data_IF_175327241338
#
_entry.id   IF_175327241338
#
_cell.length_a   1.000
_cell.length_b   1.000
_cell.length_c   1.000
_cell.angle_alpha   90.00
_cell.angle_beta   90.00
_cell.angle_gamma   90.00
#
_symmetry.space_group_name_H-M   'P 1'
#
loop_
_entity.id
_entity.type
_entity.pdbx_description
1 polymer ?
#
# COMPACT_ATOMS: atom_id res chain seq x y z
N UNK A 1 26.16 -52.92 9.07
CA UNK A 1 24.69 -52.14 9.59
C UNK A 1 25.20 -50.44 9.33
N UNK A 2 24.98 -49.86 8.67
CA UNK A 2 24.46 -48.42 8.41
C UNK A 2 23.23 -48.05 8.09
N UNK A 3 22.91 -47.36 9.58
CA UNK A 3 21.44 -46.82 10.25
C UNK A 3 21.22 -45.35 9.13
N UNK A 4 20.35 -45.65 8.17
CA UNK A 4 19.60 -44.55 7.40
C UNK A 4 19.13 -43.46 7.81
N UNK A 5 19.26 -42.38 8.49
CA UNK A 5 18.77 -41.34 9.02
C UNK A 5 17.68 -40.55 7.68
N UNK A 6 16.67 -41.20 7.43
CA UNK A 6 15.73 -40.22 6.98
C UNK A 6 15.88 -38.83 7.69
N UNK A 7 15.82 -38.05 6.50
CA UNK A 7 15.42 -36.56 7.44
C UNK A 7 13.57 -36.34 6.72
N UNK A 8 12.63 -36.41 7.26
CA UNK A 8 11.83 -35.75 6.49
C UNK A 8 11.55 -34.57 6.83
N UNK A 9 11.87 -33.76 5.52
CA UNK A 9 11.42 -32.25 4.97
C UNK A 9 9.88 -32.54 5.07
N UNK A 10 9.09 -31.67 6.30
CA UNK A 10 8.13 -31.53 5.91
C UNK A 10 7.88 -30.15 5.50
N UNK A 11 6.92 -29.97 4.16
CA UNK A 11 6.69 -28.98 3.62
C UNK A 11 5.45 -28.32 4.40
N UNK A 12 6.50 -26.72 5.14
CA UNK A 12 5.27 -25.69 5.22
C UNK A 12 4.26 -25.41 4.46
N UNK A 13 3.09 -26.46 4.38
CA UNK A 13 1.90 -25.84 3.77
C UNK A 13 1.41 -24.56 4.16
N UNK A 14 1.51 -23.62 3.37
CA UNK A 14 1.03 -21.93 4.09
C UNK A 14 -0.38 -22.57 3.13
N UNK A 15 -1.65 -22.40 3.79
CA UNK A 15 -2.66 -22.54 3.82
C UNK A 15 -2.75 -20.82 3.70
N UNK A 16 -2.55 -20.59 2.31
CA UNK A 16 -3.21 -19.50 1.84
C UNK A 16 -5.06 -19.61 1.44
N UNK A 17 -5.40 -19.42 2.69
CA UNK A 17 -6.67 -19.34 2.63
C UNK A 17 -7.57 -18.15 1.22
N UNK A 18 -7.29 -18.66 -0.19
CA UNK A 18 -7.84 -17.60 -1.14
C UNK A 18 -9.32 -17.74 -0.77
N UNK A 19 -9.77 -16.81 0.31
CA UNK A 19 -10.89 -16.37 -0.10
C UNK A 19 -10.63 -15.62 -1.09
N UNK A 20 -11.95 -15.74 -2.24
CA UNK A 20 -12.13 -15.40 -3.27
C UNK A 20 -12.00 -13.98 -3.02
N UNK A 21 -11.19 -12.50 -3.38
CA UNK A 21 -11.49 -11.64 -3.55
C UNK A 21 -12.41 -11.08 -4.54
N UNK A 22 -13.28 -10.18 -4.40
CA UNK A 22 -14.00 -9.41 -4.94
C UNK A 22 -13.27 -9.28 -6.70
N UNK A 23 -14.00 -10.05 -7.88
CA UNK A 23 -13.73 -9.54 -9.09
C UNK A 23 -13.41 -7.87 -9.28
N UNK A 24 -12.33 -7.35 -9.17
CA UNK A 24 -12.86 -5.69 -9.94
C UNK A 24 -12.46 -4.63 -9.10
N UNK A 25 -12.17 -4.89 -7.72
CA UNK A 25 -11.35 -4.02 -6.41
C UNK A 25 -10.09 -4.39 -7.02
N UNK A 26 -9.09 -3.90 -7.52
CA UNK A 26 -8.06 -4.35 -7.69
C UNK A 26 -7.34 -3.89 -6.12
N UNK A 27 -6.32 -4.82 -6.23
CA UNK A 27 -5.43 -5.01 -4.86
C UNK A 27 -6.19 -4.95 -3.71
N UNK A 28 -7.35 -5.16 -3.56
CA UNK A 28 -7.88 -5.50 -2.16
C UNK A 28 -7.98 -6.97 -1.53
N UNK A 29 -7.31 -6.65 -0.24
CA UNK A 29 -6.87 -7.80 0.31
C UNK A 29 -7.76 -6.93 2.26
N UNK A 30 -7.97 -7.95 3.15
CA UNK A 30 -7.71 -7.99 4.42
C UNK A 30 -6.20 -8.42 4.84
N UNK A 31 -6.17 -7.68 5.55
CA UNK A 31 -4.96 -8.18 6.80
C UNK A 31 -4.79 -8.85 7.65
N UNK A 32 -5.90 -9.09 7.96
CA UNK A 32 -6.24 -10.95 8.48
C UNK A 32 -5.29 -11.87 8.30
N UNK A 33 -5.00 -11.95 6.62
CA UNK A 33 -4.19 -12.93 6.35
C UNK A 33 -2.95 -13.26 6.73
N UNK A 34 -2.10 -11.55 7.59
CA UNK A 34 -1.18 -11.87 7.81
C UNK A 34 -0.89 -12.60 9.67
N UNK A 35 -0.08 -13.26 9.97
CA UNK A 35 0.62 -13.80 11.65
C UNK A 35 1.09 -12.54 11.65
N UNK A 36 0.92 -11.88 13.17
CA UNK A 36 1.56 -11.18 14.29
C UNK A 36 2.10 -12.27 15.22
N UNK A 37 3.04 -11.63 15.41
CA UNK A 37 4.38 -11.84 16.42
C UNK A 37 3.68 -12.90 17.64
N UNK A 38 4.19 -13.66 18.17
CA UNK A 38 3.89 -15.03 18.82
C UNK A 38 2.06 -15.54 18.34
N UNK A 39 2.38 -15.85 17.30
CA UNK A 39 0.68 -16.48 16.72
C UNK A 39 -0.48 -15.91 17.27
N UNK A 40 -0.13 -14.24 17.29
CA UNK A 40 -1.38 -13.47 17.04
C UNK A 40 -1.56 -12.94 16.11
N UNK A 41 -3.26 -13.22 15.48
CA UNK A 41 -4.00 -12.63 14.33
C UNK A 41 -4.41 -11.88 14.05
N UNK A 42 -4.28 -10.82 12.90
CA UNK A 42 -5.16 -9.57 12.64
C UNK A 42 -6.51 -10.19 12.89
N UNK A 43 -7.65 -9.91 13.57
CA UNK A 43 -9.22 -9.75 13.22
C UNK A 43 -9.83 -10.22 11.94
N UNK A 44 -10.08 -10.92 11.41
CA UNK A 44 -10.71 -11.49 10.29
C UNK A 44 -12.01 -9.98 10.12
N UNK A 45 -12.00 -9.11 8.73
CA UNK A 45 -13.28 -8.77 8.48
C UNK A 45 -12.80 -7.31 9.06
N UNK A 46 -11.54 -6.73 9.65
CA UNK A 46 -11.95 -5.18 9.96
C UNK A 46 -10.78 -4.37 9.44
N UNK A 47 -10.10 -4.52 8.65
CA UNK A 47 -8.89 -3.89 8.02
C UNK A 47 -8.68 -4.37 6.58
N UNK A 48 -9.03 -3.72 5.48
CA UNK A 48 -9.21 -3.86 4.45
C UNK A 48 -8.31 -2.65 3.41
N UNK A 49 -7.62 -3.19 3.02
CA UNK A 49 -6.79 -2.44 1.67
C UNK A 49 -7.45 -2.16 0.77
N UNK A 50 -7.35 -1.57 -0.50
CA UNK A 50 -7.61 -1.57 -1.75
C UNK A 50 -7.28 -0.30 -2.80
N UNK A 51 -7.79 -0.86 -4.09
CA UNK A 51 -7.41 0.39 -5.08
C UNK A 51 -8.78 1.42 -4.55
N UNK A 52 -8.49 2.53 -5.38
CA UNK A 52 -9.82 3.10 -5.67
C UNK A 52 -11.32 2.72 -5.89
N UNK A 53 -12.40 2.63 -5.65
CA UNK A 53 -13.89 2.00 -5.50
C UNK A 53 -14.38 2.12 -7.30
N UNK A 54 -13.75 3.57 -7.68
CA UNK A 54 -14.23 3.98 -9.48
C UNK A 54 -15.41 3.25 -10.13
N UNK A 55 -14.33 2.03 -10.12
CA UNK A 55 -14.37 1.04 -10.83
C UNK A 55 -15.10 -0.75 -10.23
N UNK A 56 -15.37 -0.51 -9.40
CA UNK A 56 -16.07 -1.47 -8.61
C UNK A 56 -17.53 -2.23 -9.34
N UNK A 57 -17.83 -3.28 -9.39
CA UNK A 57 -18.92 -3.53 -10.19
C UNK A 57 -19.94 -3.41 -9.11
N UNK A 58 -21.35 -3.86 -9.23
CA UNK A 58 -22.36 -3.56 -8.77
C UNK A 58 -22.23 -4.74 -7.46
N UNK A 59 -22.10 -5.79 -7.73
CA UNK A 59 -21.49 -7.48 -6.88
C UNK A 59 -20.66 -6.76 -6.10
N UNK A 60 -19.89 -6.07 -6.35
CA UNK A 60 -18.39 -5.99 -5.58
C UNK A 60 -18.80 -4.53 -4.23
N UNK A 61 -19.63 -3.90 -4.80
CA UNK A 61 -20.24 -2.53 -3.83
C UNK A 61 -21.13 -3.06 -3.08
N UNK A 62 -21.75 -3.93 -3.35
CA UNK A 62 -23.16 -5.18 -2.64
C UNK A 62 -22.14 -6.04 -1.36
N UNK A 63 -20.86 -6.75 -2.07
CA UNK A 63 -20.24 -7.52 -1.05
C UNK A 63 -19.60 -6.78 0.16
N UNK A 64 -19.25 -5.31 -0.30
CA UNK A 64 -17.96 -4.56 0.62
C UNK A 64 -19.45 -3.98 1.61
N UNK A 65 -20.96 -3.97 0.98
CA UNK A 65 -22.26 -3.55 2.00
C UNK A 65 -22.73 -5.04 2.80
N UNK A 66 -21.87 -5.73 2.47
CA UNK A 66 -22.23 -7.05 3.39
C UNK A 66 -21.44 -7.20 4.91
N UNK A 67 -20.60 -6.68 4.58
CA UNK A 67 -19.58 -6.20 5.56
C UNK A 67 -19.97 -5.40 6.67
N UNK A 68 -19.24 -5.56 7.72
CA UNK A 68 -19.66 -4.25 8.91
C UNK A 68 -18.83 -2.78 8.72
N UNK A 69 -18.67 -2.84 7.01
CA UNK A 69 -17.89 -1.27 6.48
C UNK A 69 -18.33 -0.16 7.44
N UNK A 70 -17.82 0.47 8.33
CA UNK A 70 -18.18 1.25 8.89
C UNK A 70 -17.75 3.11 8.30
N UNK A 71 -16.23 2.74 7.97
CA UNK A 71 -15.33 4.07 7.18
C UNK A 71 -14.29 3.07 5.99
N UNK A 72 -14.31 4.74 5.18
CA UNK A 72 -13.97 4.08 3.97
C UNK A 72 -12.88 5.61 3.78
N UNK A 73 -11.58 5.12 3.79
CA UNK A 73 -10.59 6.10 3.86
C UNK A 73 -10.05 6.25 2.84
N UNK A 74 -9.78 7.24 1.82
CA UNK A 74 -9.21 7.27 0.79
C UNK A 74 -8.20 9.04 0.85
N UNK A 75 -6.82 8.11 0.24
CA UNK A 75 -5.86 8.95 0.45
C UNK A 75 -5.27 9.61 -1.02
N UNK A 76 -6.59 9.65 -1.89
CA UNK A 76 -6.08 10.22 -2.77
C UNK A 76 -6.40 11.99 -2.78
N UNK A 77 -5.82 12.41 -3.84
CA UNK A 77 -5.55 14.34 -3.68
C UNK A 77 -7.27 14.65 -4.42
N UNK A 78 -7.72 15.60 -4.39
CA UNK A 78 -9.03 16.09 -5.38
C UNK A 78 -8.73 16.24 -6.68
N UNK A 79 -7.82 16.46 -7.40
CA UNK A 79 -7.73 15.93 -9.22
C UNK A 79 -7.45 14.33 -9.24
N UNK A 80 -7.66 13.59 -8.74
CA UNK A 80 -7.50 12.23 -8.84
C UNK A 80 -8.20 11.79 -8.65
N UNK A 81 -9.67 12.16 -7.56
CA UNK A 81 -10.84 11.76 -7.42
C UNK A 81 -11.86 12.50 -8.60
N UNK A 82 -11.73 14.04 -9.07
CA UNK A 82 -12.41 14.35 -9.88
C UNK A 82 -13.22 13.58 -11.34
N UNK A 83 -12.35 13.08 -12.04
CA UNK A 83 -12.66 11.85 -12.90
C UNK A 83 -12.99 10.55 -12.41
N UNK A 84 -13.14 10.42 -11.08
CA UNK A 84 -12.88 8.95 -10.38
C UNK A 84 -13.31 8.65 -9.04
N UNK A 85 -14.51 9.74 -8.79
CA UNK A 85 -15.38 9.57 -7.82
C UNK A 85 -15.39 8.14 -7.78
N UNK A 86 -15.34 6.90 -6.43
CA UNK A 86 -15.77 6.32 -5.78
C UNK A 86 -17.21 6.17 -5.56
N UNK A 87 -17.55 4.74 -5.87
CA UNK A 87 -18.93 4.25 -6.15
C UNK A 87 -18.87 4.14 -4.14
N UNK A 88 -20.72 4.66 -3.98
CA UNK A 88 -21.18 4.78 -2.39
C UNK A 88 -21.18 3.26 -2.27
N UNK A 89 -20.75 2.85 -0.82
CA UNK A 89 -21.16 1.83 -0.17
C UNK A 89 -22.07 2.09 0.99
N UNK A 90 -23.25 1.56 1.02
CA UNK A 90 -24.17 2.23 2.22
C UNK A 90 -23.80 2.04 3.05
N UNK A 91 -24.12 2.60 4.33
CA UNK A 91 -23.83 2.80 5.69
C UNK A 91 -21.94 2.50 6.26
N UNK A 92 -21.32 3.09 5.14
CA UNK A 92 -20.14 4.20 5.28
C UNK A 92 -19.87 5.24 5.45
N UNK A 93 -19.13 5.57 6.67
CA UNK A 93 -18.62 7.10 6.45
C UNK A 93 -17.27 6.72 5.27
N UNK A 94 -17.69 8.16 4.95
CA UNK A 94 -15.84 8.73 3.89
C UNK A 94 -15.33 9.60 4.14
N UNK A 95 -14.03 9.21 4.19
CA UNK A 95 -12.79 10.23 4.74
C UNK A 95 -11.89 10.44 3.69
N UNK A 96 -11.70 11.44 3.62
CA UNK A 96 -10.92 11.77 2.60
C UNK A 96 -9.61 12.33 3.75
N UNK A 97 -8.60 11.83 3.48
CA UNK A 97 -6.94 11.99 4.24
C UNK A 97 -5.90 12.49 2.89
N UNK A 98 -6.22 13.18 2.38
CA UNK A 98 -4.97 13.44 1.02
C UNK A 98 -3.40 13.46 1.21
N UNK A 99 -2.96 12.34 0.91
CA UNK A 99 -1.49 12.37 0.54
C UNK A 99 -0.35 12.66 -0.41
N UNK A 100 -0.17 13.49 -1.02
CA UNK A 100 1.06 14.15 -1.77
C UNK A 100 2.27 13.15 -1.66
N UNK A 101 2.57 12.26 -2.28
CA UNK A 101 3.62 11.23 -2.57
C UNK A 101 4.81 11.61 -3.56
N UNK A 102 4.22 12.81 -4.36
CA UNK A 102 4.98 13.49 -5.43
C UNK A 102 5.86 14.36 -4.63
N UNK A 103 6.11 14.87 -3.26
CA UNK A 103 6.75 15.78 -3.15
C UNK A 103 7.49 17.27 -3.71
N UNK A 104 7.96 17.34 -3.50
CA UNK A 104 9.14 18.86 -4.17
C UNK A 104 9.08 18.30 -5.72
N UNK A 105 8.98 17.56 -6.30
CA UNK A 105 9.27 16.53 -7.70
C UNK A 105 8.16 17.09 -8.74
N UNK A 106 7.14 17.00 -8.05
CA UNK A 106 5.77 17.40 -9.04
C UNK A 106 5.68 19.25 -8.48
N UNK A 107 6.12 19.39 -7.38
CA UNK A 107 6.12 21.07 -7.61
C UNK A 107 6.75 22.05 -8.23
N UNK A 108 8.09 21.74 -8.33
CA UNK A 108 8.74 21.97 -9.89
C UNK A 108 8.58 21.60 -10.70
N UNK A 109 7.68 21.05 -11.18
CA UNK A 109 6.78 20.52 -12.43
C UNK A 109 6.37 21.88 -13.46
N UNK A 110 6.63 22.24 -14.39
CA UNK A 110 5.91 23.07 -15.14
C UNK A 110 4.69 22.65 -15.79
N UNK A 111 3.69 23.74 -15.56
CA UNK A 111 2.12 23.66 -15.92
C UNK A 111 1.96 23.06 -17.15
N UNK A 112 2.50 22.60 -17.92
CA UNK A 112 2.65 21.54 -19.60
C UNK A 112 2.99 20.32 -18.84
N UNK A 113 4.18 20.11 -17.85
CA UNK A 113 4.19 18.86 -17.60
C UNK A 113 3.18 18.46 -16.60
N UNK A 114 2.81 19.30 -15.69
CA UNK A 114 1.62 18.96 -14.61
C UNK A 114 0.17 18.29 -15.60
N UNK A 115 0.13 19.23 -16.80
CA UNK A 115 -1.32 18.94 -18.01
C UNK A 115 -0.54 17.32 -18.46
N UNK A 116 0.37 17.27 -19.10
CA UNK A 116 1.21 16.08 -19.51
C UNK A 116 0.73 15.02 -18.58
N UNK A 117 1.08 14.31 -17.38
CA UNK A 117 0.58 14.21 -16.53
C UNK A 117 -0.76 14.32 -15.58
N UNK A 118 -1.34 14.96 -15.53
CA UNK A 118 -2.78 15.34 -14.65
C UNK A 118 -3.37 15.83 -15.39
N UNK A 119 -3.79 16.20 -16.98
CA UNK A 119 -4.30 16.53 -17.17
C UNK A 119 -5.90 15.26 -18.03
N UNK A 120 -6.91 15.69 -18.01
CA UNK A 120 -8.52 15.04 -18.27
C UNK A 120 -8.92 14.23 -19.53
N UNK A 121 -7.42 13.16 -19.45
CA UNK A 121 -8.09 12.13 -20.34
C UNK A 121 -7.37 10.97 -19.59
N UNK A 122 -8.30 9.88 -19.30
CA UNK A 122 -7.80 8.68 -18.66
C UNK A 122 -6.54 8.47 -19.26
N UNK A 123 -5.36 8.79 -18.52
CA UNK A 123 -3.76 8.64 -18.67
C UNK A 123 -3.21 7.43 -18.91
N UNK A 124 -3.85 6.13 -19.57
CA UNK A 124 -2.96 4.97 -19.61
C UNK A 124 -1.92 4.95 -19.81
N UNK A 125 -1.35 4.87 -18.39
CA UNK A 125 0.49 5.25 -18.04
C UNK A 125 1.05 3.82 -18.48
N UNK A 126 0.52 2.71 -19.09
CA UNK A 126 1.06 1.83 -19.60
C UNK A 126 1.27 2.36 -21.32
N UNK A 127 0.97 3.19 -21.76
CA UNK A 127 0.90 3.47 -22.73
C UNK A 127 2.48 4.55 -23.21
N UNK A 128 2.84 5.07 -22.02
CA UNK A 128 3.91 5.54 -22.07
C UNK A 128 4.75 4.99 -21.50
N UNK A 129 4.68 4.32 -20.19
CA UNK A 129 5.56 3.71 -19.65
C UNK A 129 6.74 3.47 -19.71
N UNK A 130 7.26 2.84 -21.42
CA UNK A 130 8.10 2.84 -21.81
C UNK A 130 9.33 4.02 -21.99
N UNK A 131 8.61 5.01 -22.45
CA UNK A 131 9.12 6.61 -22.48
C UNK A 131 9.55 7.31 -21.27
N UNK A 132 8.30 7.30 -19.73
CA UNK A 132 8.89 7.23 -18.85
C UNK A 132 10.23 6.71 -18.36
N UNK A 133 10.07 5.28 -18.21
CA UNK A 133 11.14 4.52 -18.20
C UNK A 133 12.76 5.16 -18.53
N UNK A 134 13.13 6.14 -19.59
CA UNK A 134 13.97 6.47 -19.96
C UNK A 134 14.37 8.06 -19.76
N UNK A 135 12.97 8.62 -18.43
CA UNK A 135 12.89 9.84 -18.45
C UNK A 135 13.49 10.12 -16.56
N UNK A 136 14.74 11.02 -16.66
CA UNK A 136 15.25 11.36 -15.46
C UNK A 136 15.02 11.73 -14.99
N UNK A 137 13.33 12.41 -14.79
CA UNK A 137 12.67 13.10 -13.54
C UNK A 137 11.74 11.93 -13.13
N UNK A 138 11.41 10.97 -14.25
CA UNK A 138 10.87 9.91 -13.52
C UNK A 138 11.63 8.78 -12.60
N UNK A 139 13.03 8.57 -12.83
CA UNK A 139 13.88 7.95 -12.30
C UNK A 139 14.01 8.53 -10.65
N UNK A 140 14.07 9.63 -10.77
CA UNK A 140 14.07 10.42 -9.74
C UNK A 140 13.02 10.40 -8.85
N UNK A 141 11.54 10.73 -9.33
CA UNK A 141 10.18 10.14 -8.37
C UNK A 141 10.36 8.72 -8.11
N UNK A 142 10.90 7.72 -9.03
CA UNK A 142 10.37 6.71 -8.79
C UNK A 142 11.49 5.96 -7.48
N UNK A 143 12.57 7.20 -7.60
CA UNK A 143 13.64 6.63 -6.27
C UNK A 143 13.52 7.10 -5.03
N UNK A 144 12.54 8.20 -5.10
CA UNK A 144 11.85 9.10 -3.61
C UNK A 144 10.39 8.84 -3.34
N UNK A 145 10.29 8.29 -4.16
CA UNK A 145 8.42 7.95 -3.52
C UNK A 145 8.54 7.61 -2.13
N UNK A 146 8.98 6.80 -2.08
CA UNK A 146 8.96 6.10 -0.37
C UNK A 146 9.89 6.39 0.75
N UNK A 147 11.20 7.66 0.22
CA UNK A 147 11.43 9.00 1.26
C UNK A 147 10.62 9.42 1.14
N UNK A 148 9.88 10.57 0.26
CA UNK A 148 8.93 11.27 0.31
C UNK A 148 7.76 11.03 1.47
N UNK A 149 6.82 9.42 1.34
CA UNK A 149 5.95 8.72 1.84
C UNK A 149 6.19 8.87 3.49
N UNK A 150 7.37 8.34 3.75
CA UNK A 150 8.00 8.24 5.27
C UNK A 150 8.25 9.67 5.99
N UNK A 151 9.29 10.48 5.09
CA UNK A 151 10.22 11.68 5.50
C UNK A 151 9.61 12.41 5.29
N UNK A 152 8.66 12.93 4.91
CA UNK A 152 7.75 14.57 4.53
C UNK A 152 6.90 14.76 5.91
N UNK A 153 7.05 15.96 6.25
CA UNK A 153 5.94 16.11 7.24
C UNK A 153 4.60 15.85 7.14
N UNK A 154 4.20 16.88 6.01
CA UNK A 154 3.16 16.60 5.10
C UNK A 154 1.81 14.77 5.59
N UNK A 155 3.11 13.96 4.87
CA UNK A 155 3.06 12.91 4.54
C UNK A 155 2.75 12.13 6.05
N UNK A 156 3.65 12.49 7.14
CA UNK A 156 3.71 11.86 8.13
C UNK A 156 2.35 12.71 9.24
N UNK A 157 1.91 14.00 9.06
CA UNK A 157 0.44 13.93 9.55
C UNK A 157 -0.85 13.49 9.35
N UNK A 158 -0.38 13.34 7.74
CA UNK A 158 -1.69 12.86 7.08
C UNK A 158 -1.92 10.82 7.73
N UNK A 159 -0.84 10.64 7.66
CA UNK A 159 -0.76 9.03 8.51
C UNK A 159 -1.11 9.12 10.12
N UNK A 160 -1.01 10.42 10.71
CA UNK A 160 -1.28 10.74 12.21
C UNK A 160 -2.52 10.75 12.21
N UNK A 161 -3.28 11.52 11.16
CA UNK A 161 -4.56 11.12 10.48
C UNK A 161 -5.11 10.19 10.82
N UNK A 162 -4.71 9.06 10.12
CA UNK A 162 -5.41 8.09 9.21
C UNK A 162 -5.27 7.20 10.80
N UNK A 163 -4.39 7.00 11.87
CA UNK A 163 -4.39 6.41 12.81
C UNK A 163 -5.36 7.15 13.79
N UNK A 164 -5.57 8.15 13.91
CA UNK A 164 -6.55 9.20 14.95
C UNK A 164 -7.88 8.44 14.38
N UNK A 165 -8.43 8.74 12.55
CA UNK A 165 -9.67 7.77 12.62
C UNK A 165 -9.77 6.58 12.75
N UNK A 166 -8.58 5.70 12.61
CA UNK A 166 -8.62 4.02 13.11
C UNK A 166 -8.87 3.77 14.67
N UNK A 167 -8.42 4.84 15.52
CA UNK A 167 -8.59 4.67 16.86
C UNK A 167 -10.11 5.41 17.33
N UNK A 168 -10.63 5.85 16.67
CA UNK A 168 -12.17 6.78 16.85
C UNK A 168 -13.06 6.00 16.34
N UNK A 169 -12.61 4.70 15.99
CA UNK A 169 -13.20 3.54 14.89
C UNK A 169 -14.08 2.85 15.77
N UNK A 170 -14.96 2.62 16.91
CA UNK A 170 -14.91 1.26 17.57
C UNK A 170 -15.74 0.57 16.90
N UNK A 171 -16.66 0.17 16.30
CA UNK A 171 -17.29 -1.24 15.62
C UNK A 171 -17.00 -0.77 14.44
N UNK A 172 -16.72 -1.83 13.64
CA UNK A 172 -17.30 -2.37 12.30
C UNK A 172 -16.12 -2.65 11.21
N UNK A 173 -16.08 -2.39 10.38
CA UNK A 173 -14.83 -2.84 9.31
C UNK A 173 -14.29 -1.25 8.89
N UNK A 174 -12.71 -0.89 8.56
CA UNK A 174 -13.00 -0.05 7.55
C UNK A 174 -11.16 -0.51 6.53
N UNK A 175 -12.11 0.28 5.34
CA UNK A 175 -11.27 0.32 4.17
C UNK A 175 -10.73 1.26 3.70
N UNK A 176 -9.42 1.52 3.40
CA UNK A 176 -8.49 2.31 3.15
C UNK A 176 -7.98 2.03 1.82
N UNK A 177 -7.78 3.29 1.23
CA UNK A 177 -7.06 3.26 -0.28
C UNK A 177 -6.33 3.80 -0.86
N UNK A 178 -6.35 4.23 -1.97
CA UNK A 178 -5.47 4.71 -2.81
C UNK A 178 -6.02 5.04 -4.46
N UNK A 179 -5.56 5.47 -5.74
CA UNK A 179 -5.54 5.07 -6.86
C UNK A 179 -5.05 3.92 -7.07
N UNK A 180 -4.34 3.43 -6.90
CA UNK A 180 -3.95 1.96 -7.20
C UNK A 180 -3.87 0.57 -5.78
N UNK A 181 -4.38 1.52 -4.79
CA UNK A 181 -3.81 0.82 -3.75
C UNK A 181 -2.25 0.27 -3.50
N UNK A 182 -1.64 0.76 -3.86
CA UNK A 182 -0.21 -0.04 -3.58
C UNK A 182 0.89 1.45 -2.89
N UNK A 183 1.53 2.43 -3.26
CA UNK A 183 2.45 3.20 -2.27
C UNK A 183 1.79 3.74 -1.09
N UNK A 184 1.02 5.19 -1.37
CA UNK A 184 0.35 5.68 -0.20
C UNK A 184 -0.19 4.26 0.52
N UNK A 185 -1.25 3.82 0.35
CA UNK A 185 -1.83 2.43 0.88
C UNK A 185 -0.79 1.40 1.54
N UNK A 186 0.24 1.31 0.69
CA UNK A 186 1.02 0.43 1.24
C UNK A 186 1.98 0.76 2.30
N UNK A 187 2.24 1.68 2.36
CA UNK A 187 2.77 3.08 3.76
C UNK A 187 1.76 2.72 4.52
N UNK A 188 0.84 3.17 4.61
CA UNK A 188 -0.61 3.30 5.96
C UNK A 188 -0.34 1.85 6.49
N UNK A 189 -0.20 0.61 5.66
CA UNK A 189 -0.31 -0.97 5.86
C UNK A 189 0.53 -1.37 6.68
N UNK A 190 2.01 -0.71 6.32
CA UNK A 190 3.23 -1.05 7.18
C UNK A 190 3.34 -0.44 7.97
N UNK A 191 2.62 0.84 8.22
CA UNK A 191 2.92 1.48 9.59
C UNK A 191 2.04 1.05 10.70
N UNK A 192 0.50 0.38 10.15
CA UNK A 192 -0.61 -0.43 10.85
C UNK A 192 0.33 -1.62 11.24
N UNK A 193 0.62 -2.79 10.35
CA UNK A 193 0.99 -4.00 10.68
C UNK A 193 2.25 -3.98 11.67
N UNK A 194 2.94 -2.74 11.61
CA UNK A 194 4.42 -2.35 12.80
C UNK A 194 3.37 -2.14 13.58
N UNK A 195 2.42 -1.28 13.96
CA UNK A 195 2.00 -0.21 15.23
C UNK A 195 0.96 -2.02 15.60
N UNK A 196 0.64 -2.70 15.36
CA UNK A 196 0.10 -3.55 15.38
C UNK A 196 1.27 -4.99 16.01
N UNK A 197 2.33 -4.88 15.69
CA UNK A 197 3.43 -5.88 16.24
C UNK A 197 3.68 -6.89 15.15
N UNK A 198 3.60 -6.59 13.84
CA UNK A 198 4.20 -7.22 12.72
C UNK A 198 5.65 -7.17 12.84
N UNK A 199 6.38 -8.49 12.08
CA UNK A 199 7.51 -8.01 12.21
C UNK A 199 7.79 -7.92 10.67
N UNK A 200 9.24 -7.41 10.58
CA UNK A 200 9.44 -6.56 9.33
C UNK A 200 9.29 -7.65 7.91
N UNK A 201 9.21 -8.57 7.96
CA UNK A 201 9.28 -9.79 6.85
C UNK A 201 7.85 -9.80 6.59
N UNK A 202 6.96 -9.71 7.45
CA UNK A 202 5.46 -9.63 7.55
C UNK A 202 5.07 -8.14 6.79
N UNK A 203 5.63 -7.24 7.08
CA UNK A 203 5.59 -5.82 6.56
C UNK A 203 5.81 -5.14 5.43
N UNK A 204 7.43 -6.23 5.27
CA UNK A 204 7.16 -6.27 3.51
C UNK A 204 7.09 -7.34 2.51
N UNK A 205 6.16 -8.17 3.13
CA UNK A 205 5.30 -9.38 2.28
C UNK A 205 4.31 -8.45 1.96
N UNK A 206 3.66 -8.01 3.03
CA UNK A 206 2.28 -7.51 2.49
C UNK A 206 2.35 -6.16 1.64
N UNK A 207 3.82 -5.63 1.64
CA UNK A 207 4.34 -4.33 0.70
C UNK A 207 4.19 -5.16 -0.86
N UNK A 208 5.02 -5.97 -1.24
CA UNK A 208 5.69 -7.13 -1.97
C UNK A 208 4.50 -7.44 -2.73
N UNK A 209 2.90 -8.19 -1.96
CA UNK A 209 2.10 -8.99 -2.68
C UNK A 209 1.51 -8.68 -3.55
N UNK A 210 1.51 -6.61 -3.88
CA UNK A 210 1.23 -5.99 -4.81
C UNK A 210 1.92 -6.44 -6.14
N UNK A 211 2.89 -6.49 -6.08
CA UNK A 211 3.58 -7.28 -7.20
C UNK A 211 2.97 -8.15 -7.60
N UNK A 212 2.27 -9.15 -7.29
CA UNK A 212 2.02 -10.34 -8.16
C UNK A 212 0.22 -10.20 -8.78
N UNK A 213 -0.13 -8.76 -8.42
CA UNK A 213 -1.63 -8.10 -9.00
C UNK A 213 -1.01 -7.76 -10.50
N UNK A 214 0.19 -7.12 -10.01
CA UNK A 214 0.62 -6.34 -11.74
C UNK A 214 1.97 -7.21 -12.38
N UNK A 215 2.02 -8.46 -11.97
CA UNK A 215 2.64 -9.22 -12.78
C UNK A 215 3.16 -8.91 -14.00
N UNK A 216 1.67 -9.59 -14.79
CA UNK A 216 1.85 -9.92 -16.22
C UNK A 216 2.27 -8.24 -16.41
N UNK A 217 1.66 -7.21 -16.18
CA UNK A 217 1.94 -5.93 -16.63
C UNK A 217 3.39 -5.52 -16.55
N UNK A 218 4.28 -5.61 -15.31
CA UNK A 218 5.50 -5.49 -14.93
C UNK A 218 6.36 -6.52 -16.01
N UNK A 219 6.28 -7.51 -16.25
CA UNK A 219 6.65 -8.54 -17.11
C UNK A 219 7.00 -8.32 -18.83
N UNK A 220 5.49 -8.05 -18.99
CA UNK A 220 5.71 -7.19 -20.44
C UNK A 220 5.91 -6.03 -20.49
N UNK A 221 5.99 -4.65 -19.79
CA UNK A 221 6.58 -3.69 -19.94
C UNK A 221 8.07 -3.52 -19.58
N UNK A 222 8.83 -4.23 -18.65
CA UNK A 222 10.23 -4.48 -18.48
C UNK A 222 11.02 -5.24 -19.72
N UNK A 223 10.35 -6.12 -20.06
CA UNK A 223 10.59 -6.72 -21.64
C UNK A 223 10.82 -5.97 -22.33
N UNK A 224 9.90 -4.52 -22.40
CA UNK A 224 9.98 -3.57 -23.65
C UNK A 224 11.21 -2.99 -23.14
N UNK A 225 11.02 -2.23 -22.15
CA UNK A 225 12.35 -1.82 -21.67
C UNK A 225 13.44 -2.13 -21.91
N UNK A 226 13.99 -3.39 -22.22
CA UNK A 226 14.97 -4.23 -22.06
C UNK A 226 14.86 -4.11 -23.81
N UNK A 227 13.96 -4.40 -24.86
CA UNK A 227 14.39 -4.40 -25.67
C UNK A 227 14.80 -3.16 -26.43
N UNK A 228 14.48 -1.71 -25.99
CA UNK A 228 14.68 -0.53 -26.39
C UNK A 228 16.34 -0.03 -25.63
N UNK A 229 16.63 -0.98 -24.95
CA UNK A 229 18.31 -0.87 -24.49
C UNK A 229 18.09 -0.36 -23.28
N UNK A 230 16.94 -0.45 -22.23
CA UNK A 230 16.86 0.12 -20.77
C UNK A 230 17.03 -1.32 -20.13
N UNK A 231 18.44 -0.51 -19.11
CA UNK A 231 18.86 -1.43 -17.93
C UNK A 231 18.24 -1.63 -16.40
N UNK A 232 18.65 -2.06 -15.76
CA UNK A 232 18.13 -2.26 -14.32
C UNK A 232 17.50 -1.03 -13.94
N UNK A 233 18.02 0.13 -14.22
CA UNK A 233 17.72 1.45 -13.39
C UNK A 233 15.72 1.69 -14.25
N UNK A 234 16.15 1.45 -15.48
CA UNK A 234 14.63 1.85 -16.48
C UNK A 234 14.07 0.76 -16.44
N UNK A 235 14.46 -0.49 -16.19
CA UNK A 235 13.36 -1.98 -15.51
C UNK A 235 12.57 -1.34 -13.95
N UNK A 236 13.54 -0.76 -12.49
CA UNK A 236 13.02 -0.31 -11.78
C UNK A 236 11.96 0.89 -12.13
N UNK A 237 12.02 1.99 -12.81
CA UNK A 237 10.79 2.64 -12.79
C UNK A 237 9.47 2.14 -13.23
N UNK A 238 9.54 0.92 -14.41
CA UNK A 238 8.66 0.50 -14.72
C UNK A 238 8.24 -0.79 -12.98
N UNK A 239 8.55 -0.92 -13.09
CA UNK A 239 8.06 -1.35 -10.84
C UNK A 239 7.57 -0.78 -10.48
N UNK A 240 8.31 0.94 -10.18
CA UNK A 240 7.89 1.38 -9.03
C UNK A 240 6.27 1.95 -9.77
N UNK A 241 6.55 2.73 -10.87
CA UNK A 241 4.75 3.13 -11.43
C UNK A 241 3.83 2.11 -11.60
N UNK A 242 4.45 0.61 -12.28
CA UNK A 242 2.66 -0.18 -12.44
C UNK A 242 2.75 -0.93 -11.06
N UNK A 243 3.82 -1.78 -10.28
CA UNK A 243 4.19 -2.30 -9.18
C UNK A 243 4.55 -1.60 -8.29
N UNK A 244 5.50 -2.26 -7.50
CA UNK A 244 5.91 -1.22 -5.86
C UNK A 244 7.32 -1.78 -6.52
N UNK A 245 8.55 -0.75 -6.07
CA UNK A 245 9.67 -0.83 -5.26
C UNK A 245 9.85 -1.14 -4.56
N UNK A 246 10.07 -2.94 -4.31
CA UNK A 246 10.26 -3.39 -3.03
C UNK A 246 11.79 -2.65 -2.40
N UNK A 247 12.63 -2.94 -2.93
CA UNK A 247 14.11 -2.41 -2.78
C UNK A 247 14.54 -1.55 -2.20
N UNK A 248 13.32 -0.28 -3.00
CA UNK A 248 13.88 1.08 -2.42
C UNK A 248 12.96 1.36 -1.06
N UNK A 249 11.35 0.59 -0.76
CA UNK A 249 10.99 0.58 0.29
C UNK A 249 11.83 0.09 1.55
N UNK A 250 12.63 -1.13 1.16
CA UNK A 250 13.57 -1.42 1.96
C UNK A 250 14.40 -0.61 2.63
N UNK A 251 15.29 0.16 1.81
CA UNK A 251 16.00 0.93 1.91
C UNK A 251 15.35 2.08 2.76
N UNK A 252 14.22 2.59 2.65
CA UNK A 252 13.69 3.79 4.02
C UNK A 252 13.26 3.37 5.02
N UNK A 253 12.83 1.71 5.05
CA UNK A 253 12.81 1.22 6.37
C UNK A 253 13.76 0.91 7.24
N UNK A 254 15.31 0.73 6.47
CA UNK A 254 16.60 0.61 7.26
C UNK A 254 16.78 2.39 7.95
N UNK A 255 16.35 3.45 6.80
CA UNK A 255 16.69 4.68 7.36
C UNK A 255 15.80 5.11 8.33
N UNK A 256 14.89 4.72 8.38
CA UNK A 256 14.09 4.74 10.15
C UNK A 256 14.27 4.08 10.83
N UNK A 257 14.94 2.52 10.99
CA UNK A 257 15.98 2.58 11.93
C UNK A 257 17.22 2.76 12.70
N UNK A 258 18.04 3.35 11.50
CA UNK A 258 19.43 4.54 11.09
C UNK A 258 18.93 5.56 12.02
N UNK A 259 17.78 6.70 11.59
CA UNK A 259 17.42 7.92 12.21
C UNK A 259 16.83 7.27 13.77
N UNK A 260 16.15 6.48 13.98
CA UNK A 260 14.85 6.51 14.93
C UNK A 260 15.37 5.32 16.05
N UNK A 261 16.18 4.35 15.37
CA UNK A 261 16.90 3.52 16.01
C UNK A 261 15.30 2.31 16.54
N UNK A 262 14.16 2.10 15.50
CA UNK A 262 13.17 1.01 14.77
C UNK A 262 11.98 1.99 14.26
N UNK A 263 11.21 1.07 13.79
CA UNK A 263 9.86 1.49 13.32
C UNK A 263 8.64 2.08 14.38
N UNK A 264 8.86 1.70 15.72
CA UNK A 264 8.01 1.70 16.48
C UNK A 264 8.61 2.72 17.35
N UNK A 265 9.92 3.72 17.28
CA UNK A 265 10.00 5.16 17.73
C UNK A 265 9.47 6.11 16.86
N UNK A 266 9.41 5.79 15.07
CA UNK A 266 9.02 6.33 14.19
C UNK A 266 7.82 6.44 14.97
N UNK A 267 7.04 5.58 14.81
CA UNK A 267 5.47 5.63 15.01
C UNK A 267 5.14 6.69 16.29
N UNK A 268 6.16 6.43 17.45
CA UNK A 268 5.90 7.64 18.93
C UNK A 268 6.57 8.80 18.39
N UNK A 269 7.59 8.97 17.53
CA UNK A 269 8.17 10.30 17.51
C UNK A 269 7.52 11.00 15.75
N UNK A 270 7.82 11.03 15.03
CA UNK A 270 7.10 11.59 13.78
C UNK A 270 5.75 11.24 13.64
N UNK A 271 4.72 10.18 13.92
CA UNK A 271 3.48 10.21 13.55
C UNK A 271 3.04 10.26 14.51
N UNK A 272 3.80 10.30 16.25
CA UNK A 272 2.99 10.97 17.08
C UNK A 272 2.20 9.85 18.12
N UNK A 273 1.88 8.97 17.86
CA UNK A 273 1.08 7.58 18.71
C UNK A 273 1.57 7.88 20.00
N UNK A 274 0.98 7.13 21.20
CA UNK A 274 1.24 7.09 22.51
C UNK A 274 1.13 5.50 22.55
N UNK A 275 1.89 5.26 23.65
CA UNK A 275 1.74 3.54 23.91
C UNK A 275 0.06 3.34 24.41
N UNK A 276 -0.76 4.10 24.46
CA UNK A 276 -2.30 3.78 24.79
C UNK A 276 -2.45 3.85 23.08
N UNK A 277 -2.26 4.71 22.43
CA UNK A 277 -2.69 4.60 21.30
C UNK A 277 -2.86 2.89 20.39
N UNK A 278 -1.20 3.12 20.60
CA UNK A 278 -0.27 1.37 19.87
C UNK A 278 -1.70 0.25 20.81
N UNK A 279 -2.20 0.70 22.28
CA UNK A 279 -2.46 -0.56 23.28
C UNK A 279 -3.73 -0.63 22.35
N UNK A 280 -4.49 0.67 22.29
CA UNK A 280 -6.25 0.51 22.04
C UNK A 280 -6.31 0.02 20.26
N UNK A 281 -5.10 0.13 19.69
CA UNK A 281 -5.26 -0.57 17.78
C UNK A 281 -4.66 -2.00 18.14
N UNK A 282 -4.40 -2.31 19.02
CA UNK A 282 -3.97 -3.73 19.13
C UNK A 282 -4.77 -4.79 20.11
N UNK A 283 -5.40 -4.41 20.70
CA UNK A 283 -6.36 -4.45 21.78
C UNK A 283 -8.01 -4.76 20.74
N UNK A 284 -8.33 -3.81 19.97
CA UNK A 284 -9.22 -4.09 18.66
C UNK A 284 -9.25 -4.71 17.88
N UNK A 285 -7.85 -5.07 17.06
CA UNK A 285 -7.63 -5.66 16.05
C UNK A 285 -6.74 -7.21 15.94
N UNK A 286 -6.24 -7.19 17.60
CA UNK A 286 -5.40 -8.49 17.31
C UNK A 286 -6.07 -9.41 17.82
N UNK A 287 -6.21 -10.82 17.94
CA UNK A 287 -6.83 -11.87 18.70
C UNK A 287 -5.69 -12.80 18.82
N UNK A 288 -6.29 -13.94 19.96
CA UNK A 288 -5.36 -15.03 19.78
C UNK A 288 -5.56 -16.08 19.03
#
# INVERSE_FOLDING_TARGET
>A
MKQFLLFLSFPILMFCSCTKDPKGIVNMRDLSNYIIADSLHIRQGMLFRAAHLADATDDEIQYLATLPTTKIIDFRLEDEKRDRADRVVHGAEYINIPIDASGNVMAQATDEEKKKFGGNKRFDLRKIIVMIAFNDKAKKVAREIYHNLFFNSDCQAQYAHFFRELIATDTGAILYHCTQGKDRTGVASALLLAALGADRETIIADFDATNAVYEADIRKYSRRVRFFGGKEDEVAVVKAFIGVNTDNFIRELKQIDEQYGSIENYLKGPIGLTDDDINTLRKRYIIK
#
